data_IF_755001569548
#
_entry.id   IF_755001569548
#
_cell.length_a   1.000
_cell.length_b   1.000
_cell.length_c   1.000
_cell.angle_alpha   90.00
_cell.angle_beta   90.00
_cell.angle_gamma   90.00
#
_symmetry.space_group_name_H-M   'P 1'
#
loop_
_entity.id
_entity.type
_entity.pdbx_description
1 polymer ?
#
# COMPACT_ATOMS: atom_id res chain seq x y z
N UNK A 1 1.82 -22.98 -23.01
CA UNK A 1 0.29 -23.12 -23.29
C UNK A 1 -0.29 -21.59 -22.32
N UNK A 2 -0.79 -20.67 -22.95
CA UNK A 2 -1.50 -20.00 -22.10
C UNK A 2 -3.03 -20.40 -22.82
N UNK A 3 -3.42 -20.81 -21.20
CA UNK A 3 -5.08 -20.78 -21.13
C UNK A 3 -6.04 -19.80 -21.50
N UNK A 4 -6.14 -19.05 -22.36
CA UNK A 4 -6.98 -17.98 -22.23
C UNK A 4 -7.90 -18.61 -21.53
N UNK A 5 -8.38 -17.20 -20.21
CA UNK A 5 -9.32 -17.34 -19.02
C UNK A 5 -10.99 -17.20 -20.15
N UNK A 6 -11.95 -18.20 -19.89
CA UNK A 6 -13.23 -18.38 -20.19
C UNK A 6 -14.04 -17.30 -19.38
N UNK A 7 -14.93 -16.05 -20.55
CA UNK A 7 -15.50 -15.61 -19.90
C UNK A 7 -16.24 -15.88 -19.04
N UNK A 8 -16.56 -15.08 -17.87
CA UNK A 8 -17.46 -15.32 -16.64
C UNK A 8 -16.93 -15.56 -15.30
N UNK A 9 -15.38 -16.28 -15.66
CA UNK A 9 -14.59 -16.39 -14.67
C UNK A 9 -13.25 -16.01 -13.65
N UNK A 10 -12.84 -15.37 -12.69
CA UNK A 10 -12.54 -14.54 -11.62
C UNK A 10 -10.65 -15.24 -11.60
N UNK A 11 -10.69 -15.72 -12.97
CA UNK A 11 -9.15 -16.78 -12.96
C UNK A 11 -8.23 -16.30 -14.01
N UNK A 12 -7.02 -16.20 -14.18
CA UNK A 12 -5.95 -15.60 -15.02
C UNK A 12 -5.93 -14.35 -15.66
N UNK A 13 -5.91 -14.41 -16.79
CA UNK A 13 -5.59 -12.81 -17.74
C UNK A 13 -6.43 -12.39 -18.52
N UNK A 14 -7.50 -11.17 -18.03
CA UNK A 14 -8.46 -10.69 -18.32
C UNK A 14 -8.28 -9.46 -19.18
N UNK A 15 -8.96 -9.59 -20.50
CA UNK A 15 -9.24 -8.27 -21.25
C UNK A 15 -11.10 -8.11 -21.48
N UNK A 16 -11.56 -6.95 -20.34
CA UNK A 16 -12.67 -6.58 -20.70
C UNK A 16 -13.42 -6.70 -22.08
N UNK A 17 -14.53 -6.48 -22.21
CA UNK A 17 -15.48 -6.70 -23.76
C UNK A 17 -15.01 -5.17 -24.71
N UNK A 18 -14.37 -4.28 -23.81
CA UNK A 18 -14.33 -3.13 -24.18
C UNK A 18 -13.07 -2.52 -24.14
N UNK A 19 -12.30 -3.67 -24.11
CA UNK A 19 -10.49 -3.21 -24.53
C UNK A 19 -9.91 -2.13 -23.49
N UNK A 20 -10.56 -1.97 -22.35
CA UNK A 20 -10.31 -0.83 -21.60
C UNK A 20 -9.63 -1.22 -20.02
N UNK A 21 -9.81 -2.53 -19.51
CA UNK A 21 -9.64 -3.23 -18.63
C UNK A 21 -8.69 -4.52 -18.49
N UNK A 22 -7.33 -4.21 -18.23
CA UNK A 22 -6.99 -5.92 -18.14
C UNK A 22 -7.02 -6.31 -16.42
N UNK A 23 -7.35 -7.05 -16.01
CA UNK A 23 -7.68 -7.40 -15.17
C UNK A 23 -6.63 -9.07 -14.86
N UNK A 24 -5.57 -9.39 -13.74
CA UNK A 24 -4.44 -10.61 -13.65
C UNK A 24 -5.23 -10.87 -12.21
N UNK A 25 -5.72 -12.24 -12.32
CA UNK A 25 -6.31 -12.97 -11.30
C UNK A 25 -4.76 -13.19 -10.33
N UNK A 26 -4.43 -13.66 -10.24
CA UNK A 26 -2.96 -13.70 -8.89
C UNK A 26 -2.08 -13.02 -9.10
N UNK A 27 -0.55 -13.74 -8.78
CA UNK A 27 0.72 -13.14 -8.83
C UNK A 27 1.04 -12.88 -9.89
N UNK A 28 1.27 -11.31 -9.94
CA UNK A 28 2.11 -11.00 -11.02
C UNK A 28 4.02 -11.01 -10.84
N UNK A 29 4.46 -12.16 -11.46
CA UNK A 29 6.03 -12.00 -11.20
C UNK A 29 6.52 -11.25 -12.36
N UNK A 30 6.73 -9.63 -11.78
CA UNK A 30 7.22 -8.91 -13.53
C UNK A 30 8.85 -8.28 -13.02
N UNK A 31 9.82 -7.44 -13.91
CA UNK A 31 10.45 -7.03 -13.46
C UNK A 31 9.99 -5.32 -12.90
N UNK A 32 10.53 -4.31 -13.35
CA UNK A 32 10.34 -3.40 -13.22
C UNK A 32 8.73 -2.88 -13.51
N UNK A 33 7.69 -2.42 -12.92
CA UNK A 33 6.58 -2.25 -13.18
C UNK A 33 6.05 -1.04 -12.98
N UNK A 34 5.64 0.42 -14.14
CA UNK A 34 5.59 2.08 -14.18
C UNK A 34 4.59 2.05 -14.43
N UNK A 35 3.56 2.91 -13.38
CA UNK A 35 1.82 3.24 -13.03
C UNK A 35 1.95 4.49 -14.03
N UNK A 36 1.56 4.74 -15.14
CA UNK A 36 1.61 5.93 -16.18
C UNK A 36 -0.23 6.00 -16.20
N UNK A 37 -0.63 6.91 -15.26
CA UNK A 37 -1.92 7.59 -15.54
C UNK A 37 -2.19 8.40 -16.84
N UNK A 38 -3.38 8.52 -17.15
CA UNK A 38 -3.40 9.37 -18.45
C UNK A 38 -4.44 10.03 -18.68
N UNK A 39 -5.15 10.65 -17.68
CA UNK A 39 -6.45 11.08 -17.36
C UNK A 39 -6.09 12.78 -16.53
N UNK A 40 -7.44 13.11 -16.44
CA UNK A 40 -7.31 14.86 -15.68
C UNK A 40 -7.69 14.87 -14.58
N UNK A 41 -7.01 14.86 -13.31
CA UNK A 41 -6.99 14.58 -12.20
C UNK A 41 -6.86 13.55 -11.33
N UNK A 42 -5.65 13.28 -10.51
CA UNK A 42 -5.27 12.19 -9.82
C UNK A 42 -3.95 11.29 -10.62
N UNK A 43 -3.11 11.29 -11.23
CA UNK A 43 -2.72 11.03 -12.67
C UNK A 43 -1.42 11.52 -11.93
N UNK A 44 -0.81 10.91 -10.67
CA UNK A 44 0.67 11.01 -10.54
C UNK A 44 1.08 9.21 -10.24
N UNK A 45 0.60 7.99 -10.77
CA UNK A 45 1.31 6.99 -10.66
C UNK A 45 0.80 6.31 -9.43
N UNK A 46 1.44 5.78 -8.96
CA UNK A 46 1.09 4.63 -7.83
C UNK A 46 -0.19 5.03 -6.56
N UNK A 47 -0.75 4.55 -6.63
CA UNK A 47 -1.92 4.77 -6.06
C UNK A 47 -2.29 3.74 -4.99
N UNK A 48 -2.41 4.07 -3.81
CA UNK A 48 -1.76 3.10 -2.52
C UNK A 48 -3.98 3.13 -2.09
N UNK A 49 -4.84 2.15 -2.36
CA UNK A 49 -5.96 2.25 -1.41
C UNK A 49 -6.07 1.60 -0.27
N UNK A 50 -6.97 1.55 0.39
CA UNK A 50 -7.37 1.75 1.68
C UNK A 50 -7.78 -0.29 2.17
N UNK A 51 -7.07 -1.15 2.64
CA UNK A 51 -8.05 -2.44 2.38
C UNK A 51 -9.18 -2.81 3.39
N UNK A 52 -10.37 -3.76 3.00
CA UNK A 52 -11.43 -3.84 3.30
C UNK A 52 -11.88 -4.12 4.89
N UNK A 53 -11.96 -3.60 5.73
CA UNK A 53 -13.14 -2.76 5.47
C UNK A 53 -12.87 -1.06 4.85
N UNK A 54 -13.47 -0.70 3.90
CA UNK A 54 -12.43 0.60 3.48
C UNK A 54 -12.89 2.08 4.66
N UNK A 55 -13.76 1.45 5.79
CA UNK A 55 -12.99 2.31 6.79
C UNK A 55 -12.24 2.65 8.02
N UNK A 56 -11.84 0.97 7.66
CA UNK A 56 -10.78 0.87 8.95
C UNK A 56 -9.75 0.17 8.57
N UNK A 57 -9.45 -0.08 7.09
CA UNK A 57 -8.13 -1.12 6.52
C UNK A 57 -6.54 -0.24 7.04
N UNK A 58 -6.07 -1.24 6.55
CA UNK A 58 -4.62 -0.48 6.75
C UNK A 58 -4.35 0.23 4.65
N UNK A 59 -3.44 1.12 5.05
CA UNK A 59 -2.37 1.50 3.43
C UNK A 59 -1.43 1.53 3.72
N UNK A 60 -0.57 0.50 2.89
CA UNK A 60 1.39 0.68 3.09
C UNK A 60 2.08 0.43 2.20
N UNK A 61 3.37 0.81 1.93
CA UNK A 61 4.43 0.58 0.89
C UNK A 61 5.12 0.70 1.99
N UNK A 62 5.94 -0.42 1.30
CA UNK A 62 6.93 -1.33 2.24
C UNK A 62 8.09 -1.38 1.19
N UNK A 63 9.53 -0.64 2.10
CA UNK A 63 10.58 -0.50 1.01
C UNK A 63 11.64 -1.07 1.76
N UNK A 64 12.18 -1.99 0.59
CA UNK A 64 13.55 -2.45 1.32
C UNK A 64 13.24 -4.23 2.10
N UNK A 65 11.97 -4.85 1.02
CA UNK A 65 11.30 -5.74 1.34
C UNK A 65 12.35 -7.31 0.83
N UNK A 66 11.88 -8.22 1.49
CA UNK A 66 12.43 -9.36 1.27
C UNK A 66 12.16 -9.70 -0.35
N UNK A 67 13.07 -10.55 -1.10
CA UNK A 67 12.79 -10.97 -2.59
C UNK A 67 12.07 -11.73 -2.64
N UNK A 68 12.21 -12.76 -1.73
CA UNK A 68 11.31 -14.62 -1.48
C UNK A 68 10.22 -14.69 -0.27
N UNK A 69 10.02 -13.42 0.50
CA UNK A 69 9.12 -13.72 1.39
C UNK A 69 7.96 -12.30 1.28
N UNK A 70 7.04 -12.72 1.82
CA UNK A 70 5.90 -11.22 1.18
C UNK A 70 5.36 -11.08 2.97
N UNK A 71 5.78 -12.17 3.78
CA UNK A 71 5.65 -12.08 5.51
C UNK A 71 6.89 -11.67 5.98
N UNK A 72 6.57 -11.50 7.08
CA UNK A 72 7.61 -10.71 8.22
C UNK A 72 8.47 -9.58 8.14
N UNK A 73 8.60 -8.74 9.13
CA UNK A 73 9.66 -7.57 8.92
C UNK A 73 11.27 -8.27 8.82
N UNK A 74 12.13 -7.41 7.70
CA UNK A 74 13.39 -7.94 7.78
C UNK A 74 14.17 -6.61 8.24
N UNK A 75 15.19 -6.63 8.54
CA UNK A 75 15.94 -5.85 9.16
C UNK A 75 16.45 -4.82 7.73
N UNK A 76 16.32 -3.34 8.64
CA UNK A 76 16.58 -2.21 7.30
C UNK A 76 15.23 -2.00 6.15
N UNK A 77 13.91 -2.40 6.55
CA UNK A 77 12.61 -2.39 6.35
C UNK A 77 11.92 -1.26 6.82
N UNK A 78 11.73 -0.10 5.56
CA UNK A 78 10.72 1.14 6.27
C UNK A 78 9.33 0.51 5.69
N UNK A 79 8.59 1.53 6.30
CA UNK A 79 7.05 1.33 6.10
C UNK A 79 6.72 3.01 5.82
N UNK A 80 5.65 3.02 5.01
CA UNK A 80 5.29 4.60 4.54
C UNK A 80 3.63 4.03 4.83
N UNK A 81 2.93 4.63 5.84
CA UNK A 81 1.76 3.81 5.84
C UNK A 81 0.67 4.81 6.47
N UNK A 82 -0.42 4.46 6.82
CA UNK A 82 -1.74 4.56 7.48
C UNK A 82 -2.51 4.24 8.64
N UNK A 83 -2.39 3.58 9.46
CA UNK A 83 -2.45 3.02 10.70
C UNK A 83 -4.10 2.87 10.56
N UNK A 84 -5.08 2.06 10.85
CA UNK A 84 -6.03 1.55 10.87
C UNK A 84 -6.79 2.85 12.06
N UNK A 85 -8.25 3.42 11.46
CA UNK A 85 -8.77 3.88 12.76
C UNK A 85 -9.34 3.56 14.05
N UNK A 86 -9.23 2.28 14.12
CA UNK A 86 -9.13 1.20 15.27
C UNK A 86 -7.62 0.93 16.07
N UNK A 87 -6.75 1.68 15.65
CA UNK A 87 -5.45 1.61 15.79
C UNK A 87 -5.56 2.55 17.86
N UNK A 88 -5.02 1.85 18.44
CA UNK A 88 -4.38 1.99 20.00
C UNK A 88 -3.33 3.37 19.52
N UNK A 89 -2.46 3.06 18.86
CA UNK A 89 -1.27 4.27 18.36
C UNK A 89 -1.85 4.73 16.91
N UNK A 90 -1.31 6.28 17.09
CA UNK A 90 -2.09 6.93 15.73
C UNK A 90 -2.91 6.57 14.84
N UNK A 91 -4.02 6.58 15.48
CA UNK A 91 -5.01 5.97 14.65
C UNK A 91 -4.97 7.28 13.38
N UNK A 92 -5.40 7.01 11.94
CA UNK A 92 -5.65 6.95 11.24
C UNK A 92 -4.36 8.56 10.27
N UNK A 93 -3.16 8.73 10.69
CA UNK A 93 -2.07 9.28 11.07
C UNK A 93 -1.36 9.32 9.97
N UNK A 94 -0.45 10.00 8.93
CA UNK A 94 0.41 9.10 8.41
C UNK A 94 1.47 9.11 8.97
N UNK A 95 2.59 7.98 8.69
CA UNK A 95 3.55 7.70 9.26
C UNK A 95 4.78 7.07 8.50
N UNK A 96 5.73 7.55 8.85
CA UNK A 96 6.82 7.10 8.29
C UNK A 96 7.72 6.37 9.18
N UNK A 97 8.47 5.22 9.14
CA UNK A 97 9.40 4.61 10.37
C UNK A 97 9.60 2.82 9.67
N UNK A 98 10.94 2.46 10.39
CA UNK A 98 11.43 1.09 10.54
C UNK A 98 10.50 0.51 10.84
N UNK A 99 9.99 -0.66 9.47
CA UNK A 99 8.80 -1.39 9.56
C UNK A 99 8.67 -2.07 11.18
N UNK A 100 9.46 -2.84 11.56
CA UNK A 100 9.39 -2.87 13.18
C UNK A 100 8.77 -2.31 13.88
N UNK A 101 9.03 -1.13 13.78
CA UNK A 101 8.49 -0.24 14.69
C UNK A 101 7.15 1.15 14.28
N UNK A 102 6.53 0.73 13.24
CA UNK A 102 5.72 1.26 12.88
C UNK A 102 4.32 1.38 13.84
N UNK A 103 4.10 0.48 14.81
CA UNK A 103 3.10 0.47 15.62
C UNK A 103 3.58 1.46 16.77
N UNK A 104 4.82 2.25 17.21
CA UNK A 104 5.07 3.01 17.90
C UNK A 104 5.25 3.83 17.80
N UNK A 105 4.33 4.66 19.22
CA UNK A 105 4.09 6.44 19.15
C UNK A 105 5.90 6.98 19.26
N UNK A 106 6.90 6.46 19.78
CA UNK A 106 7.43 7.34 19.68
C UNK A 106 9.27 6.91 18.26
N UNK A 107 8.51 6.15 17.71
CA UNK A 107 9.32 6.17 16.59
C UNK A 107 8.95 7.00 15.02
N UNK A 108 9.82 7.23 14.55
CA UNK A 108 9.74 7.62 13.02
C UNK A 108 9.40 9.25 13.02
N UNK A 109 8.69 9.31 11.69
CA UNK A 109 7.94 11.08 11.41
C UNK A 109 6.62 10.56 11.02
N UNK A 110 5.93 11.45 12.24
CA UNK A 110 4.45 11.25 12.30
C UNK A 110 3.63 12.37 11.97
N UNK A 111 2.73 12.52 11.08
CA UNK A 111 1.52 13.59 11.48
C UNK A 111 0.23 12.94 11.73
N UNK A 112 -0.15 13.70 12.40
CA UNK A 112 -1.63 13.72 13.45
C UNK A 112 -2.43 13.43 12.17
N UNK A 113 -3.56 12.97 12.20
CA UNK A 113 -5.07 12.46 11.39
C UNK A 113 -5.55 14.02 11.31
N UNK A 114 -5.46 15.10 12.23
CA UNK A 114 -5.94 16.26 11.52
C UNK A 114 -5.06 17.07 10.59
N UNK A 115 -3.63 16.62 11.18
CA UNK A 115 -2.34 17.37 10.43
C UNK A 115 -2.23 18.42 10.64
N UNK A 116 -2.36 18.60 12.43
CA UNK A 116 -2.16 19.64 13.16
C UNK A 116 -0.23 19.47 13.77
N UNK A 117 -0.22 18.38 13.79
CA UNK A 117 1.12 18.00 14.70
C UNK A 117 2.07 17.06 14.08
N UNK A 118 3.17 17.79 14.00
CA UNK A 118 4.32 17.16 13.65
C UNK A 118 5.19 16.09 14.34
N UNK A 119 5.06 15.12 14.46
CA UNK A 119 6.59 14.37 15.25
C UNK A 119 7.45 13.67 14.78
N UNK A 120 8.72 13.97 15.57
CA UNK A 120 9.94 12.42 15.23
C UNK A 120 10.40 11.94 16.11
N UNK A 121 10.45 10.54 16.80
CA UNK A 121 10.74 10.10 17.45
C UNK A 121 9.88 10.26 18.70
N UNK A 122 8.78 10.66 19.12
CA UNK A 122 8.09 11.19 19.82
C UNK A 122 8.16 12.43 20.17
N UNK A 123 8.64 13.51 19.43
CA UNK A 123 8.63 15.13 19.75
C UNK A 123 8.03 15.64 18.92
N UNK A 124 7.23 16.40 19.30
CA UNK A 124 6.41 17.62 18.59
C UNK A 124 7.66 18.43 18.10
N UNK A 125 7.54 19.02 16.88
CA UNK A 125 8.57 20.13 16.37
C UNK A 125 7.68 21.04 15.63
#
# INVERSE_FOLDING_TARGET
IVKAAQEGQSSGLQINQYCNVLNFYGKVNSGNIQINPTADGYDDGLRISRADPISTGNSSIQLGCSRTSTVGAIDGQWSIFTPPSSSTNNPQSFVIAVSSQAGDNNRGLQISADGNTLTLNGRVI
#
